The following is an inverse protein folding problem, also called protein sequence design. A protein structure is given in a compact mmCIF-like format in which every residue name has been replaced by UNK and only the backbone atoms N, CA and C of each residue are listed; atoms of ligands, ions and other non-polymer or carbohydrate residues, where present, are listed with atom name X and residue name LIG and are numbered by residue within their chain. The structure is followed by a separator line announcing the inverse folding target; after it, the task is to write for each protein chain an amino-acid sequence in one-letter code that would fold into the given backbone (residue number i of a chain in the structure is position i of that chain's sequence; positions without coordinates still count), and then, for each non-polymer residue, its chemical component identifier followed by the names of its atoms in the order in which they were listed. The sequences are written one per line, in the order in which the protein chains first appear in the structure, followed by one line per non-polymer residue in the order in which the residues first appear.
data_IF_641498060671
#
_entry.id   IF_641498060671
#
_cell.length_a   1.000
_cell.length_b   1.000
_cell.length_c   1.000
_cell.angle_alpha   90.00
_cell.angle_beta   90.00
_cell.angle_gamma   90.00
#
_symmetry.space_group_name_H-M   'P 1'
#
loop_
_entity.id
_entity.type
_entity.pdbx_description
1 polymer ?
#
# COMPACT_ATOMS: atom_id res chain seq x y z
N UNK A 1 0.76 4.51 -31.52
CA UNK A 1 0.28 4.80 -29.80
C UNK A 1 1.05 3.39 -28.92
N UNK A 2 1.87 4.20 -28.39
CA UNK A 2 2.25 3.50 -26.71
C UNK A 2 0.99 2.86 -25.70
N UNK A 3 0.40 1.74 -25.82
CA UNK A 3 -0.31 1.34 -25.15
C UNK A 3 0.11 2.03 -23.69
N UNK A 4 -0.78 2.68 -22.68
CA UNK A 4 -0.75 2.97 -21.36
C UNK A 4 -1.23 1.84 -20.79
N UNK A 5 0.14 1.14 -20.79
CA UNK A 5 -0.19 -0.34 -19.52
C UNK A 5 -0.86 1.33 -18.31
N UNK A 6 -1.86 0.65 -17.47
CA UNK A 6 -1.84 1.68 -16.49
C UNK A 6 -1.14 1.29 -15.47
N UNK A 7 -0.62 2.11 -14.47
CA UNK A 7 0.80 1.80 -13.98
C UNK A 7 0.07 1.40 -12.53
N UNK A 8 -0.44 -0.07 -12.43
CA UNK A 8 -1.03 -1.18 -11.56
C UNK A 8 -0.02 -1.60 -10.59
N UNK A 9 -0.32 -0.52 -9.27
CA UNK A 9 0.95 -0.46 -8.17
C UNK A 9 1.13 -1.71 -7.95
N UNK A 10 2.69 -1.93 -8.36
CA UNK A 10 3.34 -3.43 -7.93
C UNK A 10 3.18 -3.75 -6.36
N UNK A 11 2.37 -5.16 -6.35
CA UNK A 11 1.94 -5.58 -4.78
C UNK A 11 3.36 -5.16 -3.79
N UNK A 12 4.81 -5.09 -4.17
CA UNK A 12 5.62 -4.99 -3.60
C UNK A 12 5.70 -3.82 -2.74
N UNK A 13 5.24 -2.69 -3.71
CA UNK A 13 5.48 -1.62 -3.36
C UNK A 13 4.58 -1.16 -2.30
N UNK A 14 3.56 -1.42 -3.09
CA UNK A 14 2.13 -1.64 -1.90
C UNK A 14 2.53 -1.97 -0.05
N UNK A 15 3.40 -3.39 -0.12
CA UNK A 15 3.56 -3.72 1.49
C UNK A 15 4.63 -3.40 1.63
N UNK A 16 5.60 -2.29 1.04
CA UNK A 16 6.77 -1.80 1.08
C UNK A 16 5.92 -0.59 2.05
N UNK A 17 5.06 0.08 1.23
CA UNK A 17 4.35 1.44 1.86
C UNK A 17 3.71 1.09 3.09
N UNK A 18 3.06 -0.19 3.02
CA UNK A 18 2.56 -0.53 4.46
C UNK A 18 3.30 -0.81 5.76
N UNK A 19 4.21 -1.60 5.79
CA UNK A 19 5.42 -1.98 6.78
C UNK A 19 6.33 -0.36 7.36
N UNK A 20 6.45 0.45 6.53
CA UNK A 20 6.99 1.63 6.43
C UNK A 20 5.65 2.47 7.54
N UNK A 21 5.05 2.96 6.86
CA UNK A 21 4.00 3.41 7.75
C UNK A 21 3.43 2.85 8.98
N UNK A 22 3.26 1.50 9.11
CA UNK A 22 3.08 0.65 10.49
C UNK A 22 4.59 1.18 11.14
N UNK A 23 5.75 0.95 10.38
CA UNK A 23 6.78 1.29 11.86
C UNK A 23 6.91 2.46 11.69
N UNK A 24 6.48 3.37 11.23
CA UNK A 24 6.27 5.20 11.74
C UNK A 24 5.44 5.34 12.68
N UNK A 25 4.66 4.59 12.49
CA UNK A 25 2.98 4.68 13.34
C UNK A 25 3.57 4.12 15.12
N UNK A 26 4.53 2.99 15.14
CA UNK A 26 4.65 2.08 16.12
C UNK A 26 5.96 3.01 16.46
N UNK A 27 6.60 3.78 15.79
CA UNK A 27 7.71 4.85 16.89
C UNK A 27 6.95 5.75 17.31
N UNK A 28 6.12 6.27 17.10
CA UNK A 28 5.56 7.18 18.61
C UNK A 28 5.14 6.72 19.39
N UNK A 29 5.76 7.61 20.56
CA UNK A 29 5.61 7.35 22.18
C UNK A 29 3.73 6.75 22.77
N UNK A 30 3.59 6.29 23.43
CA UNK A 30 2.33 5.98 23.80
C UNK A 30 1.78 7.20 23.97
N UNK A 31 2.14 8.30 24.76
CA UNK A 31 1.84 9.05 25.62
C UNK A 31 1.26 10.21 24.63
N UNK A 32 1.38 10.10 23.09
CA UNK A 32 1.36 11.06 21.81
C UNK A 32 -0.30 10.48 21.31
N UNK A 33 -0.54 9.41 21.89
CA UNK A 33 -1.92 8.36 21.64
C UNK A 33 -2.98 9.85 21.93
N UNK A 34 -3.75 10.19 20.57
CA UNK A 34 -4.85 10.97 20.42
C UNK A 34 -4.47 11.93 19.84
N UNK A 35 -3.19 12.34 20.01
CA UNK A 35 -2.70 14.00 19.51
C UNK A 35 -2.64 13.82 18.03
N UNK A 36 -2.84 14.80 17.51
CA UNK A 36 -2.43 15.16 15.76
C UNK A 36 -1.43 14.22 15.52
N UNK A 37 -0.12 14.51 15.92
CA UNK A 37 0.77 13.17 15.49
C UNK A 37 0.80 11.60 15.19
N UNK A 38 -0.27 11.39 16.43
CA UNK A 38 -0.74 9.87 16.65
C UNK A 38 -1.65 9.99 15.50
N UNK A 39 -2.61 10.95 15.31
CA UNK A 39 -3.81 10.82 14.04
C UNK A 39 -2.69 10.72 12.75
N UNK A 40 -1.91 11.01 12.60
CA UNK A 40 -1.74 11.75 11.00
C UNK A 40 -0.58 10.47 10.91
N UNK A 41 -0.47 10.10 11.30
CA UNK A 41 0.33 8.74 11.40
C UNK A 41 -0.76 7.73 11.25
N UNK A 42 -1.33 7.42 12.35
CA UNK A 42 -2.79 6.57 11.92
C UNK A 42 -3.46 6.21 10.25
N UNK A 43 -3.33 7.56 10.23
CA UNK A 43 -4.08 8.06 8.93
C UNK A 43 -3.41 7.44 7.73
N UNK A 44 -1.82 7.77 7.72
CA UNK A 44 -0.63 7.22 6.89
C UNK A 44 -0.73 5.44 6.76
N UNK A 45 -0.94 5.22 7.86
CA UNK A 45 -0.90 3.23 8.16
C UNK A 45 -2.16 3.29 7.77
N UNK A 46 -3.52 3.76 7.52
CA UNK A 46 -4.71 3.35 7.50
C UNK A 46 -4.94 3.24 5.61
N UNK A 47 -4.60 4.80 5.05
CA UNK A 47 -4.45 4.77 4.15
C UNK A 47 -4.08 3.76 3.04
N UNK A 48 -2.33 3.53 3.42
CA UNK A 48 -1.53 2.46 2.81
C UNK A 48 -2.07 0.76 3.09
N UNK A 49 -2.62 0.52 4.15
CA UNK A 49 -3.58 -0.56 4.47
C UNK A 49 -4.77 -0.39 3.48
N UNK A 50 -5.57 0.36 3.55
CA UNK A 50 -6.15 0.82 2.26
C UNK A 50 -6.12 0.16 0.71
N UNK A 51 -4.90 0.67 0.32
CA UNK A 51 -4.55 0.13 -1.23
C UNK A 51 -3.95 -1.08 -1.39
N UNK A 52 -3.14 -1.52 -0.32
CA UNK A 52 -2.71 -2.97 -0.06
C UNK A 52 -3.99 -3.78 -0.41
N UNK A 53 -4.77 -3.44 0.37
CA UNK A 53 -6.25 -4.66 0.09
C UNK A 53 -6.71 -4.11 -0.91
N UNK A 54 -7.12 -3.16 -1.34
CA UNK A 54 -7.88 -2.87 -2.83
C UNK A 54 -6.83 -3.50 -3.84
N UNK A 55 -5.48 -3.71 -4.05
CA UNK A 55 -5.05 -4.31 -4.56
C UNK A 55 -4.91 -6.09 -4.66
N UNK A 56 -5.20 -6.29 -3.61
CA UNK A 56 -5.70 -7.89 -3.21
C UNK A 56 -6.80 -8.46 -3.68
N UNK A 57 -7.72 -7.12 -3.77
CA UNK A 57 -9.09 -7.54 -3.83
C UNK A 57 -9.30 -7.70 -5.73
N UNK A 58 -8.26 -6.89 -6.23
CA UNK A 58 -7.98 -6.78 -7.43
C UNK A 58 -7.24 -8.00 -7.99
N UNK A 59 -6.69 -8.93 -7.43
CA UNK A 59 -5.54 -9.62 -7.45
C UNK A 59 -7.06 -11.05 -7.83
N UNK A 60 -7.57 -11.25 -6.54
CA UNK A 60 -8.63 -11.87 -6.07
C UNK A 60 -9.75 -11.94 -7.26
N UNK A 61 -10.21 -10.84 -7.84
CA UNK A 61 -11.73 -10.71 -9.14
C UNK A 61 -10.53 -11.07 -10.08
N UNK A 62 -9.13 -11.28 -10.32
CA UNK A 62 -8.47 -11.42 -11.49
C UNK A 62 -8.50 -10.47 -12.22
N UNK A 63 -8.36 -8.87 -11.44
CA UNK A 63 -8.83 -7.98 -12.79
C UNK A 63 -7.10 -7.49 -12.65
N UNK A 64 -6.12 -8.01 -11.89
CA UNK A 64 -4.71 -7.72 -11.97
C UNK A 64 -4.37 -8.89 -12.96
N UNK A 65 -4.29 -7.97 -14.09
CA UNK A 65 -3.37 -9.23 -15.15
C UNK A 65 -1.83 -8.84 -14.82
N UNK A 66 -1.58 -10.00 -13.96
CA UNK A 66 0.41 -9.90 -14.04
C UNK A 66 0.42 -10.50 -15.61
N UNK A 67 1.71 -9.30 -16.27
CA UNK A 67 2.22 -9.84 -16.94
C UNK A 67 2.70 -11.09 -16.99
N UNK A 68 2.55 -11.81 -18.07
CA UNK A 68 3.62 -13.28 -17.88
C UNK A 68 4.77 -12.69 -18.49
N UNK A 69 5.89 -12.31 -17.39
CA UNK A 69 7.37 -12.11 -17.56
C UNK A 69 7.60 -13.26 -18.96
N UNK A 70 7.82 -12.94 -20.11
CA UNK A 70 8.55 -13.16 -21.47
C UNK A 70 9.18 -13.73 -21.20
N UNK A 71 10.17 -15.19 -20.11
CA UNK A 71 11.07 -15.73 -20.43
C UNK A 71 11.40 -15.91 -22.07
N UNK A 72 12.84 -15.45 -22.63
CA UNK A 72 13.77 -15.30 -23.67
C UNK A 72 13.85 -16.36 -23.89
#
# INVERSE_FOLDING_TARGET
MRSSVPDMPNGRELIDELDLATSRMMAISADLIGTVAWREASERQQLAFKKWREYLHQMADGRVWAEPEMAA
#
